data_IF_835845731831
#
_entry.id   IF_835845731831
#
_cell.length_a   1.000
_cell.length_b   1.000
_cell.length_c   1.000
_cell.angle_alpha   90.00
_cell.angle_beta   90.00
_cell.angle_gamma   90.00
#
_symmetry.space_group_name_H-M   'P 1'
#
loop_
_entity.id
_entity.type
_entity.pdbx_description
1 polymer ?
#
# COMPACT_ATOMS: atom_id res chain seq x y z
N UNK A 1 3.37 34.19 9.38
CA UNK A 1 2.88 32.78 8.56
C UNK A 1 1.75 32.02 8.53
N UNK A 2 0.89 31.88 7.99
CA UNK A 2 -0.47 30.94 8.27
C UNK A 2 0.02 29.73 8.89
N UNK A 3 -0.30 29.60 10.08
CA UNK A 3 0.18 28.03 10.72
C UNK A 3 -0.66 27.00 8.91
N UNK A 4 0.40 25.96 8.85
CA UNK A 4 -0.24 24.71 8.26
C UNK A 4 -0.93 24.03 8.58
N UNK A 5 -2.30 23.43 7.93
CA UNK A 5 -3.02 22.54 8.63
C UNK A 5 -2.05 21.17 8.67
N UNK A 6 -2.25 20.27 9.40
CA UNK A 6 -1.36 18.93 9.40
C UNK A 6 -2.37 17.72 9.42
N UNK A 7 -1.67 17.19 7.76
CA UNK A 7 -2.62 16.15 7.20
C UNK A 7 -1.92 14.53 7.86
N UNK A 8 -2.44 14.07 8.46
CA UNK A 8 -2.24 12.70 8.48
C UNK A 8 -2.78 11.57 7.85
N UNK A 9 -1.62 11.18 6.85
CA UNK A 9 -2.79 10.11 5.84
C UNK A 9 -2.56 8.33 6.70
N UNK A 10 -2.84 7.75 6.23
CA UNK A 10 -2.73 6.47 6.58
C UNK A 10 -2.95 5.36 5.67
N UNK A 11 -2.32 4.63 5.14
CA UNK A 11 -2.41 3.60 3.39
C UNK A 11 -2.47 2.58 3.94
N UNK A 12 -3.63 2.18 3.46
CA UNK A 12 -3.67 0.16 3.61
C UNK A 12 -3.63 -0.24 1.86
N UNK A 13 -2.19 -1.56 2.23
CA UNK A 13 -2.56 -1.81 1.18
C UNK A 13 -2.84 -3.26 1.29
N UNK A 14 -3.14 -3.71 -0.22
CA UNK A 14 -3.37 -5.30 -0.26
C UNK A 14 -2.74 -5.64 -0.78
N UNK A 15 -1.94 -7.00 0.01
CA UNK A 15 -0.56 -7.75 0.00
C UNK A 15 -0.74 -8.49 -1.13
N UNK A 16 -2.20 -9.39 -1.94
CA UNK A 16 -2.40 -9.48 -2.74
C UNK A 16 -2.31 -9.17 -4.00
N UNK A 17 -2.88 -7.96 -4.32
CA UNK A 17 -2.64 -6.80 -5.62
C UNK A 17 -1.02 -6.66 -5.43
N UNK A 18 -0.33 -6.50 -4.44
CA UNK A 18 0.81 -6.11 -4.09
C UNK A 18 1.59 -6.97 -5.00
N UNK A 19 2.05 -8.52 -4.21
CA UNK A 19 2.21 -9.33 -4.87
C UNK A 19 2.31 -9.83 -6.36
N UNK A 20 0.77 -9.82 -6.81
CA UNK A 20 0.35 -10.20 -7.93
C UNK A 20 1.63 -8.78 -8.72
N UNK A 21 1.62 -7.48 -8.27
CA UNK A 21 2.36 -6.71 -9.64
C UNK A 21 4.29 -6.70 -9.46
N UNK A 22 4.29 -7.61 -7.81
CA UNK A 22 5.71 -8.07 -7.60
C UNK A 22 6.09 -8.82 -8.67
N UNK A 23 5.23 -9.87 -9.04
CA UNK A 23 5.32 -11.11 -9.72
C UNK A 23 5.57 -11.04 -11.55
N UNK A 24 4.34 -9.88 -11.49
CA UNK A 24 4.80 -8.94 -13.17
C UNK A 24 5.64 -7.93 -13.43
N UNK A 25 6.38 -7.41 -12.36
CA UNK A 25 7.05 -6.24 -12.74
C UNK A 25 9.06 -7.54 -13.17
N UNK A 26 9.14 -8.37 -12.03
CA UNK A 26 9.97 -9.77 -12.31
C UNK A 26 9.44 -10.11 -13.70
N UNK A 27 8.58 -10.89 -13.50
CA UNK A 27 8.62 -11.31 -15.27
C UNK A 27 9.15 -10.66 -16.32
N UNK A 28 8.99 -9.09 -16.05
CA UNK A 28 9.14 -8.59 -16.84
C UNK A 28 10.43 -7.75 -16.98
N UNK A 29 11.58 -8.40 -16.54
CA UNK A 29 12.90 -8.38 -15.90
C UNK A 29 13.17 -6.69 -15.42
N UNK A 30 12.01 -5.70 -15.05
CA UNK A 30 12.21 -4.61 -14.99
C UNK A 30 12.61 -4.53 -12.85
N UNK A 31 13.05 -5.80 -12.73
CA UNK A 31 13.23 -5.66 -11.26
C UNK A 31 12.39 -6.05 -10.13
N UNK A 32 12.94 -5.83 -8.55
CA UNK A 32 11.66 -5.88 -7.71
C UNK A 32 11.14 -5.18 -7.26
N UNK A 33 9.67 -4.87 -6.90
CA UNK A 33 8.87 -3.96 -6.50
C UNK A 33 9.17 -4.04 -5.00
N UNK A 34 9.60 -3.13 -4.57
CA UNK A 34 9.84 -3.15 -2.89
C UNK A 34 8.93 -2.35 -2.62
N UNK A 35 8.43 -2.37 -0.66
CA UNK A 35 7.62 -1.86 -0.15
C UNK A 35 7.70 -0.15 0.15
N UNK A 36 9.27 -0.49 0.27
CA UNK A 36 9.72 1.04 0.72
C UNK A 36 9.54 2.26 -0.51
N UNK A 37 10.01 1.70 -1.86
CA UNK A 37 10.14 2.56 -3.10
C UNK A 37 8.66 2.70 -3.58
N UNK A 38 7.78 1.80 -3.15
CA UNK A 38 6.27 2.32 -3.27
C UNK A 38 5.78 3.12 -2.57
N UNK A 39 6.05 3.00 -1.49
CA UNK A 39 5.47 4.09 -0.14
C UNK A 39 6.39 5.35 -0.72
N UNK A 40 7.54 5.49 -0.44
CA UNK A 40 8.01 6.85 -1.08
C UNK A 40 7.73 7.06 -2.43
N UNK A 41 7.39 6.88 -3.40
CA UNK A 41 6.64 6.87 -4.42
C UNK A 41 5.15 7.59 -4.23
N UNK A 42 4.02 7.13 -3.10
CA UNK A 42 2.77 7.62 -2.58
C UNK A 42 3.17 8.85 -2.12
N UNK A 43 4.25 8.48 -1.37
CA UNK A 43 4.24 10.22 -0.14
C UNK A 43 4.73 11.37 -1.66
N UNK A 44 5.16 11.12 -2.59
CA UNK A 44 6.12 11.98 -3.35
C UNK A 44 4.52 12.63 -4.22
N UNK A 45 4.09 11.82 -4.60
CA UNK A 45 2.65 11.51 -5.11
C UNK A 45 1.37 12.78 -4.23
N UNK A 46 1.39 12.44 -3.09
CA UNK A 46 0.62 13.50 -2.38
C UNK A 46 1.06 14.44 -2.47
N UNK A 47 2.53 14.77 -1.99
CA UNK A 47 3.27 16.20 -2.02
C UNK A 47 2.93 17.12 -2.91
N UNK A 48 2.74 16.68 -4.47
CA UNK A 48 2.90 17.08 -5.39
C UNK A 48 0.90 17.47 -5.61
N UNK A 49 0.18 16.80 -5.34
CA UNK A 49 -1.42 17.42 -4.90
C UNK A 49 -1.56 18.30 -4.27
N UNK A 50 -1.20 17.89 -3.11
CA UNK A 50 -0.76 19.04 -2.13
C UNK A 50 -0.42 20.26 -2.42
N UNK A 51 0.61 20.66 -2.97
CA UNK A 51 1.28 21.91 -3.34
C UNK A 51 1.79 22.55 -2.58
N UNK A 52 2.19 22.01 -1.17
CA UNK A 52 2.70 22.56 -0.08
C UNK A 52 1.67 23.55 0.68
N UNK A 53 0.49 23.43 0.49
CA UNK A 53 -0.46 23.96 1.41
C UNK A 53 -0.78 23.20 2.48
N UNK A 54 -0.31 22.23 2.32
CA UNK A 54 -0.66 21.18 3.90
C UNK A 54 0.58 20.41 3.98
N UNK A 55 1.14 20.70 5.43
CA UNK A 55 2.50 19.55 5.73
C UNK A 55 1.67 18.50 5.91
N UNK A 56 2.10 17.39 5.30
CA UNK A 56 1.39 16.16 5.65
C UNK A 56 2.54 14.88 5.60
N UNK A 57 2.34 13.72 6.67
CA UNK A 57 2.92 12.71 6.91
C UNK A 57 1.97 11.70 6.68
N UNK A 58 2.67 10.42 6.06
CA UNK A 58 1.86 9.54 6.19
C UNK A 58 2.47 8.83 7.55
N UNK A 59 1.49 8.85 8.33
CA UNK A 59 1.55 8.14 10.07
C UNK A 59 1.04 6.44 9.98
N UNK A 60 1.05 5.54 9.36
CA UNK A 60 0.84 4.55 9.07
C UNK A 60 0.45 3.85 7.57
N UNK A 61 1.58 2.80 7.58
CA UNK A 61 1.14 1.57 6.47
C UNK A 61 0.96 0.09 6.83
N UNK A 62 -0.28 -0.38 6.92
CA UNK A 62 -0.52 -1.66 7.13
C UNK A 62 -0.76 -2.16 5.38
N UNK A 63 -0.27 -3.67 6.17
CA UNK A 63 -0.70 -4.86 4.45
C UNK A 63 -1.61 -5.63 5.15
N UNK A 64 -2.34 -5.72 4.24
CA UNK A 64 -3.51 -6.80 4.62
C UNK A 64 -3.19 -7.92 3.49
N UNK A 65 -2.87 -9.09 3.72
CA UNK A 65 -3.10 -10.36 2.48
C UNK A 65 -5.00 -10.09 2.62
N UNK A 66 -5.25 -10.12 1.42
CA UNK A 66 -6.82 -10.50 1.46
C UNK A 66 -7.13 -11.94 1.87
N UNK A 67 -7.96 -11.60 2.94
CA UNK A 67 -8.51 -13.06 3.85
C UNK A 67 -8.76 -13.89 2.59
N UNK A 68 -8.71 -14.50 1.54
CA UNK A 68 -9.16 -15.61 0.43
C UNK A 68 -9.66 -16.38 1.91
N UNK A 69 -10.59 -16.46 3.03
CA UNK A 69 -11.02 -17.45 3.65
C UNK A 69 -12.00 -18.32 2.74
N UNK A 70 -11.98 -18.30 1.17
CA UNK A 70 -12.91 -19.52 0.99
C UNK A 70 -12.27 -20.64 0.69
N UNK A 71 -10.77 -20.74 1.18
CA UNK A 71 -10.13 -22.41 1.28
C UNK A 71 -10.10 -22.88 2.34
N UNK A 72 -11.03 -22.80 3.49
CA UNK A 72 -10.84 -22.97 4.99
C UNK A 72 -12.23 -23.64 5.34
N UNK A 73 -13.12 -23.28 4.74
CA UNK A 73 -14.50 -23.79 4.58
C UNK A 73 -15.05 -25.13 4.39
N UNK A 74 -14.34 -26.49 3.33
CA UNK A 74 -14.50 -27.44 3.02
C UNK A 74 -13.83 -28.48 3.87
N UNK A 75 -13.47 -28.14 4.50
CA UNK A 75 -12.97 -29.47 5.28
C UNK A 75 -13.27 -29.60 7.19
N UNK A 76 -14.60 -28.88 7.15
CA UNK A 76 -15.67 -29.20 8.55
C UNK A 76 -17.12 -30.01 8.43
N UNK A 77 -17.35 -30.53 7.06
CA UNK A 77 -18.77 -30.99 7.03
C UNK A 77 -18.65 -32.59 6.60
N UNK A 78 -17.53 -33.31 6.44
CA UNK A 78 -17.28 -34.44 6.38
C UNK A 78 -16.43 -35.19 7.73
N UNK A 79 -17.25 -35.67 8.77
CA UNK A 79 -17.02 -36.27 9.99
C UNK A 79 -18.35 -36.60 10.90
#
# INVERSE_FOLDING_TARGET
>A
MKEKNFLRIGVFYDGTYFTRAQNYFWSQKKGWLSFQEFHKLLEKCISVKEQGHTAYKVVYSAWFQGLYKKAAQQKKTLG
#
